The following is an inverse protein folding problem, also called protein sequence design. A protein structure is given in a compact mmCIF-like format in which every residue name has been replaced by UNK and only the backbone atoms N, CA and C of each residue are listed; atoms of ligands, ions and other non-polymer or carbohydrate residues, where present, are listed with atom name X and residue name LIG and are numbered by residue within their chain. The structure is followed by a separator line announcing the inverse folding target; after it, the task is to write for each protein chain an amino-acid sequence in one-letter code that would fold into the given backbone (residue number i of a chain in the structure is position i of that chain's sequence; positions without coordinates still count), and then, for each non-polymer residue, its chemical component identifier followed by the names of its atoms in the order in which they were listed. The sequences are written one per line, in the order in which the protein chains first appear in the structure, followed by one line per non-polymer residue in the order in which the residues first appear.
data_IF_678308636717
#
_entry.id   IF_678308636717
#
_cell.length_a   1.000
_cell.length_b   1.000
_cell.length_c   1.000
_cell.angle_alpha   90.00
_cell.angle_beta   90.00
_cell.angle_gamma   90.00
#
_symmetry.space_group_name_H-M   'P 1'
#
loop_
_entity.id
_entity.type
_entity.pdbx_description
1 polymer ?
#
# COMPACT_ATOMS: atom_id res chain seq x y z
N UNK A 1 61.29 25.73 -20.24
CA UNK A 1 60.03 26.66 -20.01
C UNK A 1 58.52 25.84 -19.95
N UNK A 2 58.61 25.40 -21.20
CA UNK A 2 57.36 24.30 -21.52
C UNK A 2 56.63 23.35 -20.40
N UNK A 3 58.04 22.47 -19.52
CA UNK A 3 57.91 21.81 -19.04
C UNK A 3 57.22 22.15 -17.48
N UNK A 4 57.78 23.31 -17.50
CA UNK A 4 57.06 23.28 -15.67
C UNK A 4 55.79 23.83 -16.24
N UNK A 5 55.45 24.37 -16.94
CA UNK A 5 53.74 24.56 -17.15
C UNK A 5 52.61 22.97 -17.01
N UNK A 6 53.45 22.34 -17.35
CA UNK A 6 52.56 20.55 -17.51
C UNK A 6 52.70 20.17 -16.37
N UNK A 7 53.95 20.03 -15.84
CA UNK A 7 54.11 19.58 -14.17
C UNK A 7 52.93 20.14 -13.37
N UNK A 8 52.72 21.81 -13.22
CA UNK A 8 51.90 22.07 -12.62
C UNK A 8 50.42 22.12 -13.46
N UNK A 9 50.22 22.31 -14.59
CA UNK A 9 48.37 21.34 -14.28
C UNK A 9 48.35 20.23 -14.30
N UNK A 10 49.26 19.12 -14.23
CA UNK A 10 49.46 17.92 -13.67
C UNK A 10 48.92 17.49 -12.10
N UNK A 11 49.86 18.41 -11.50
CA UNK A 11 49.49 18.43 -10.09
C UNK A 11 48.01 19.23 -9.48
N UNK A 12 47.71 20.31 -10.14
CA UNK A 12 46.34 20.53 -9.91
C UNK A 12 45.41 19.53 -10.33
N UNK A 13 45.33 19.48 -11.25
CA UNK A 13 44.56 18.28 -11.53
C UNK A 13 44.31 17.16 -10.83
N UNK A 14 45.59 16.32 -10.32
CA UNK A 14 45.66 15.48 -9.15
C UNK A 14 44.89 16.28 -7.92
N UNK A 15 44.73 17.73 -7.66
CA UNK A 15 44.72 17.92 -6.54
C UNK A 15 42.64 18.11 -6.43
N UNK A 16 42.61 18.29 -7.66
CA UNK A 16 40.73 18.63 -8.21
C UNK A 16 40.20 17.47 -7.64
N UNK A 17 40.86 16.05 -8.67
CA UNK A 17 40.14 14.89 -8.17
C UNK A 17 40.62 14.48 -7.10
N UNK A 18 41.33 14.46 -6.14
CA UNK A 18 41.59 14.16 -4.52
C UNK A 18 40.10 15.43 -3.82
N UNK A 19 40.29 16.27 -3.88
CA UNK A 19 39.52 17.24 -3.78
C UNK A 19 37.93 16.46 -3.62
N UNK A 20 37.54 16.14 -4.58
CA UNK A 20 36.23 15.36 -4.89
C UNK A 20 35.82 14.10 -4.37
N UNK A 21 37.25 13.23 -4.37
CA UNK A 21 37.23 12.22 -3.45
C UNK A 21 36.77 12.51 -1.97
N UNK A 22 37.34 13.25 -1.20
CA UNK A 22 37.51 13.53 -0.06
C UNK A 22 35.74 14.54 0.04
N UNK A 23 35.19 14.77 -1.15
CA UNK A 23 34.13 15.00 -0.32
C UNK A 23 32.84 14.07 -0.73
N UNK A 24 33.41 13.12 -1.53
CA UNK A 24 32.53 11.59 -1.37
C UNK A 24 32.73 11.05 -0.27
N UNK A 25 33.60 11.25 0.77
CA UNK A 25 33.62 9.98 1.50
C UNK A 25 32.11 10.12 2.21
N UNK A 26 31.87 8.24 2.75
CA UNK A 26 31.27 8.47 3.54
C UNK A 26 31.32 8.77 4.91
N UNK A 27 30.26 9.34 5.68
CA UNK A 27 30.70 9.75 7.06
C UNK A 27 30.30 8.78 8.24
N UNK A 28 31.15 8.95 9.32
CA UNK A 28 31.01 7.42 10.29
C UNK A 28 29.53 7.54 10.96
N UNK A 29 29.53 8.88 11.29
CA UNK A 29 27.79 9.41 12.01
C UNK A 29 27.17 10.36 11.00
N UNK A 30 26.51 10.18 10.84
CA UNK A 30 25.16 11.02 9.75
C UNK A 30 24.38 12.21 10.55
N UNK A 31 25.22 13.40 10.36
CA UNK A 31 24.43 14.50 10.95
C UNK A 31 22.87 14.73 10.64
N UNK A 32 22.04 13.90 10.54
CA UNK A 32 21.06 13.65 9.75
C UNK A 32 19.46 13.12 10.99
N UNK A 33 18.42 14.27 11.25
CA UNK A 33 17.76 14.02 12.13
C UNK A 33 16.14 13.27 11.36
N UNK A 34 15.34 12.49 11.70
CA UNK A 34 14.32 12.31 11.10
C UNK A 34 12.89 13.32 11.33
N UNK A 35 12.69 13.73 9.88
CA UNK A 35 11.58 14.76 10.01
C UNK A 35 10.38 14.08 9.35
N UNK A 36 9.44 14.74 9.72
CA UNK A 36 7.62 14.12 8.89
C UNK A 36 8.24 14.43 7.27
N UNK A 37 7.41 13.52 6.51
CA UNK A 37 7.27 13.68 5.36
C UNK A 37 6.64 14.83 4.35
N UNK A 38 5.79 14.92 5.08
CA UNK A 38 4.21 15.77 5.00
C UNK A 38 3.89 16.91 5.89
N UNK A 39 3.71 18.30 5.32
CA UNK A 39 2.68 19.22 6.19
C UNK A 39 1.90 18.98 6.31
N UNK A 40 0.85 19.94 7.27
CA UNK A 40 -0.17 19.92 7.89
C UNK A 40 -1.45 20.24 5.99
N UNK A 41 -0.70 21.14 5.32
CA UNK A 41 -2.02 20.77 4.23
C UNK A 41 -1.45 19.84 3.21
N UNK A 42 -0.40 19.46 2.79
CA UNK A 42 -0.64 18.05 2.35
C UNK A 42 -1.07 16.81 3.04
N UNK A 43 -1.20 16.61 3.85
CA UNK A 43 -1.79 16.01 5.25
C UNK A 43 -3.55 15.97 4.81
N UNK A 44 -4.00 17.28 4.67
CA UNK A 44 -5.49 16.93 3.99
C UNK A 44 -5.59 16.56 2.65
N UNK A 45 -4.99 17.13 1.66
CA UNK A 45 -4.91 16.33 0.28
C UNK A 45 -4.84 14.99 0.65
N UNK A 46 -3.47 14.44 1.42
CA UNK A 46 -3.31 12.82 1.56
C UNK A 46 -4.67 12.02 1.89
N UNK A 47 -5.00 12.92 3.25
CA UNK A 47 -6.43 12.11 3.87
C UNK A 47 -7.43 11.80 2.46
N UNK A 48 -7.83 13.03 2.14
CA UNK A 48 -8.55 12.66 1.02
C UNK A 48 -8.12 11.65 -0.35
N UNK A 49 -6.88 11.92 -0.13
CA UNK A 49 -6.62 11.17 -1.50
C UNK A 49 -6.84 9.29 -0.97
N UNK A 50 -6.10 9.07 0.23
CA UNK A 50 -6.82 7.64 0.61
C UNK A 50 -8.24 7.27 0.47
N UNK A 51 -9.21 8.28 0.81
CA UNK A 51 -10.79 8.26 0.57
C UNK A 51 -10.99 8.19 -1.42
N UNK A 52 -10.56 8.76 -1.51
CA UNK A 52 -10.76 8.80 -3.53
C UNK A 52 -10.10 7.36 -3.73
N UNK A 53 -9.15 7.04 -3.71
CA UNK A 53 -8.22 6.23 -4.21
C UNK A 53 -7.99 4.89 -3.45
N UNK A 54 -9.27 4.27 -2.92
CA UNK A 54 -9.43 2.99 -1.90
C UNK A 54 -8.74 1.89 -2.00
N UNK A 55 -8.92 1.38 -3.84
CA UNK A 55 -7.97 0.24 -4.18
C UNK A 55 -7.19 0.16 -4.92
N UNK A 56 -6.07 1.62 -4.53
CA UNK A 56 -4.74 2.21 -5.07
C UNK A 56 -3.79 2.40 -3.68
N UNK A 57 -2.75 2.43 -4.30
CA UNK A 57 -2.13 3.05 -3.30
C UNK A 57 -0.72 4.69 -3.51
N UNK A 58 -1.10 5.34 -2.61
CA UNK A 58 -0.69 6.55 -2.22
C UNK A 58 0.78 6.96 -1.60
N UNK A 59 1.41 6.91 -2.94
CA UNK A 59 2.93 7.39 -2.51
C UNK A 59 3.31 8.64 -1.97
N UNK A 60 4.11 9.12 -0.91
CA UNK A 60 4.34 9.75 -0.47
C UNK A 60 5.75 10.47 -1.12
N UNK A 61 5.61 11.49 -1.68
CA UNK A 61 7.36 12.29 -2.46
C UNK A 61 8.37 11.05 -2.97
N UNK A 62 7.61 10.66 -4.14
CA UNK A 62 8.39 9.45 -4.97
C UNK A 62 8.56 10.06 -6.06
N UNK A 63 10.33 10.28 -6.20
CA UNK A 63 11.00 10.88 -7.45
C UNK A 63 10.94 10.06 -8.54
N UNK A 64 10.21 11.02 -9.73
CA UNK A 64 9.65 10.34 -11.17
C UNK A 64 11.11 8.84 -11.87
N UNK A 65 11.95 8.93 -10.97
CA UNK A 65 13.11 8.29 -12.05
C UNK A 65 12.61 7.20 -10.86
N UNK A 66 11.84 6.82 -10.17
CA UNK A 66 11.63 5.42 -9.36
C UNK A 66 10.33 5.13 -10.51
N UNK A 67 10.21 5.34 -11.29
CA UNK A 67 9.19 5.04 -11.92
C UNK A 67 8.49 5.51 -13.77
N UNK A 68 10.23 6.54 -13.57
CA UNK A 68 10.43 6.38 -15.28
C UNK A 68 11.48 5.91 -16.11
N UNK A 69 11.79 5.38 -16.89
CA UNK A 69 12.88 4.96 -17.41
C UNK A 69 13.10 5.58 -18.88
N UNK A 70 14.19 5.85 -19.46
CA UNK A 70 14.57 6.17 -21.04
C UNK A 70 14.54 5.19 -22.04
N UNK A 71 13.82 6.02 -23.05
CA UNK A 71 13.46 5.20 -24.26
C UNK A 71 15.19 3.95 -24.35
N UNK A 72 15.84 4.90 -24.46
CA UNK A 72 17.29 4.76 -24.37
C UNK A 72 18.08 4.30 -23.64
N UNK A 73 18.94 3.41 -23.29
CA UNK A 73 19.19 3.08 -21.85
C UNK A 73 20.86 3.74 -21.70
N UNK A 74 21.11 3.68 -22.53
CA UNK A 74 22.94 4.58 -22.61
C UNK A 74 22.65 5.82 -22.07
N UNK A 75 21.51 6.78 -22.06
CA UNK A 75 21.11 8.10 -21.65
C UNK A 75 20.69 7.59 -20.08
N UNK A 76 20.55 7.05 -19.42
CA UNK A 76 19.98 6.47 -18.16
C UNK A 76 20.85 7.46 -17.21
N UNK A 77 21.69 7.66 -17.36
CA UNK A 77 22.64 8.44 -16.30
C UNK A 77 22.33 9.81 -16.69
N UNK A 78 22.64 10.22 -17.92
CA UNK A 78 22.20 11.91 -18.33
C UNK A 78 20.90 12.34 -17.42
N UNK A 79 19.74 11.03 -17.98
CA UNK A 79 18.51 11.80 -17.34
C UNK A 79 18.52 11.51 -15.72
N UNK A 80 18.72 10.81 -15.17
CA UNK A 80 18.97 10.59 -14.18
C UNK A 80 19.55 12.16 -13.22
N UNK A 81 20.87 12.45 -13.52
CA UNK A 81 21.25 13.65 -13.33
C UNK A 81 20.35 15.37 -13.44
N UNK A 82 19.79 14.80 -14.39
CA UNK A 82 18.20 15.73 -14.89
C UNK A 82 17.46 15.64 -13.91
N UNK A 83 16.50 14.51 -13.37
CA UNK A 83 15.34 14.21 -13.09
C UNK A 83 15.53 13.95 -11.40
N UNK A 84 16.73 13.66 -10.99
CA UNK A 84 17.08 13.07 -10.08
C UNK A 84 16.48 13.85 -8.45
N UNK A 85 16.13 15.03 -8.69
CA UNK A 85 15.51 16.19 -8.04
C UNK A 85 14.03 16.16 -8.20
N UNK A 86 13.42 15.70 -9.13
CA UNK A 86 12.17 15.72 -9.49
C UNK A 86 11.55 14.73 -8.98
N UNK A 87 10.20 14.96 -8.42
CA UNK A 87 9.12 14.59 -7.32
C UNK A 87 8.17 14.82 -7.90
N UNK A 88 6.52 14.09 -7.76
CA UNK A 88 5.18 15.15 -7.13
C UNK A 88 5.50 14.93 -5.70
N UNK A 89 3.89 15.19 -4.66
CA UNK A 89 4.00 15.36 -3.22
C UNK A 89 3.29 14.08 -3.15
N UNK A 90 2.28 13.98 -4.22
CA UNK A 90 1.46 11.96 -4.32
C UNK A 90 2.07 11.32 -5.20
N UNK A 91 2.02 10.42 -5.51
CA UNK A 91 2.02 9.29 -6.70
C UNK A 91 0.67 8.42 -6.19
N UNK A 92 0.03 7.93 -7.29
CA UNK A 92 -1.07 6.94 -6.90
C UNK A 92 -0.62 5.85 -7.83
N UNK A 93 -0.78 4.76 -7.57
CA UNK A 93 -0.30 3.23 -8.32
C UNK A 93 -1.34 2.31 -8.21
N UNK A 94 -1.75 1.79 -8.83
CA UNK A 94 -2.46 0.30 -8.73
C UNK A 94 -1.95 -0.95 -7.82
N UNK A 95 -2.64 -1.70 -7.87
CA UNK A 95 -1.80 -3.10 -7.14
C UNK A 95 -0.79 -3.81 -7.67
N UNK A 96 -0.49 -3.70 -9.25
CA UNK A 96 0.35 -4.64 -9.94
C UNK A 96 1.83 -3.16 -9.77
N UNK A 97 1.63 -2.32 -9.09
CA UNK A 97 2.96 -1.40 -8.76
C UNK A 97 2.88 -0.55 -10.25
N UNK A 98 1.95 -0.29 -11.01
CA UNK A 98 2.19 0.69 -12.36
C UNK A 98 1.36 1.73 -11.55
N UNK A 99 2.16 3.27 -11.96
CA UNK A 99 2.10 4.26 -11.56
C UNK A 99 0.39 4.79 -12.83
N UNK A 100 -0.54 5.00 -11.77
CA UNK A 100 -1.94 5.71 -12.95
C UNK A 100 -1.73 7.00 -12.67
N UNK A 101 -0.92 8.08 -11.62
CA UNK A 101 -1.01 9.86 -11.96
C UNK A 101 -0.54 10.11 -10.66
N UNK A 102 -0.37 11.18 -10.43
CA UNK A 102 0.63 11.91 -9.83
C UNK A 102 0.10 13.09 -9.51
N UNK A 103 -0.15 13.64 -8.11
CA UNK A 103 -1.04 15.21 -7.62
C UNK A 103 0.19 15.64 -6.94
N UNK A 104 0.81 17.26 -7.08
CA UNK A 104 1.17 18.33 -6.64
C UNK A 104 0.16 18.86 -5.87
N UNK A 105 1.08 19.30 -4.53
CA UNK A 105 0.15 20.55 -3.21
C UNK A 105 0.83 21.38 -3.34
N UNK A 106 0.32 22.47 -3.71
CA UNK A 106 1.26 24.12 -3.63
C UNK A 106 1.64 24.63 -2.36
N UNK A 107 2.82 24.52 -1.87
CA UNK A 107 2.77 25.07 -0.77
C UNK A 107 2.78 26.94 -0.70
N UNK A 108 2.94 27.42 0.51
CA UNK A 108 2.53 28.96 0.80
C UNK A 108 3.02 29.39 -0.28
N UNK A 109 4.08 29.86 -1.08
CA UNK A 109 4.72 30.47 -1.88
C UNK A 109 4.48 29.47 -3.33
N UNK A 110 3.32 29.28 -3.25
CA UNK A 110 2.82 27.96 -4.76
C UNK A 110 4.05 27.38 -5.36
N UNK A 111 3.52 26.86 -6.26
CA UNK A 111 5.03 26.01 -7.19
C UNK A 111 5.03 27.24 -8.05
N UNK A 112 6.38 27.07 -8.56
CA UNK A 112 6.63 27.46 -9.61
C UNK A 112 6.17 26.92 -11.20
N UNK A 113 5.61 28.33 -11.94
CA UNK A 113 5.32 27.59 -13.42
C UNK A 113 5.86 26.73 -13.98
N UNK A 114 7.12 26.97 -14.22
CA UNK A 114 8.42 25.88 -15.00
C UNK A 114 8.10 24.83 -14.30
N UNK A 115 8.13 24.57 -13.31
CA UNK A 115 8.45 23.15 -12.53
C UNK A 115 7.06 22.37 -13.04
N UNK A 116 5.97 23.02 -12.68
CA UNK A 116 4.89 22.83 -13.13
C UNK A 116 4.87 22.62 -14.54
N UNK A 117 5.18 23.00 -15.18
CA UNK A 117 5.14 22.89 -17.12
C UNK A 117 6.30 21.82 -17.34
N UNK A 118 7.37 21.33 -16.70
CA UNK A 118 8.01 20.27 -16.78
C UNK A 118 7.73 18.91 -16.18
N UNK A 119 6.62 19.19 -15.00
CA UNK A 119 5.92 18.11 -14.28
C UNK A 119 5.39 17.42 -15.75
N UNK A 120 3.93 18.41 -16.28
CA UNK A 120 3.20 18.37 -16.91
C UNK A 120 3.72 17.40 -18.15
N UNK A 121 4.76 18.18 -18.76
CA UNK A 121 4.46 17.68 -19.93
C UNK A 121 5.64 16.55 -19.80
N UNK A 122 6.73 16.42 -18.97
CA UNK A 122 7.18 14.66 -18.31
C UNK A 122 5.95 13.92 -18.54
N UNK A 123 5.71 13.80 -17.57
CA UNK A 123 3.95 12.85 -16.93
C UNK A 123 3.37 12.48 -18.41
N UNK A 124 2.86 13.70 -18.64
CA UNK A 124 1.83 13.53 -20.59
C UNK A 124 2.53 12.67 -21.02
N UNK A 125 3.71 12.78 -21.90
CA UNK A 125 4.59 12.17 -22.06
C UNK A 125 4.96 10.20 -21.96
N UNK A 126 4.89 10.69 -20.41
CA UNK A 126 5.18 9.00 -19.48
C UNK A 126 3.31 8.22 -19.77
N UNK A 127 2.16 8.84 -20.24
CA UNK A 127 0.92 8.90 -20.62
C UNK A 127 0.56 8.73 -18.68
N UNK A 128 1.31 9.37 -17.94
CA UNK A 128 0.97 9.72 -16.50
C UNK A 128 -0.02 10.83 -16.28
N UNK A 129 -1.13 10.70 -15.72
CA UNK A 129 -1.87 11.91 -15.44
C UNK A 129 -1.37 12.85 -14.45
N UNK A 130 -1.58 14.21 -14.72
CA UNK A 130 -0.96 14.95 -13.61
C UNK A 130 -2.12 16.41 -13.32
N UNK A 131 -2.30 16.30 -11.73
CA UNK A 131 -2.68 17.42 -11.32
C UNK A 131 -2.32 18.11 -10.35
N UNK A 132 -2.43 19.61 -10.20
CA UNK A 132 -2.25 20.37 -8.61
C UNK A 132 -3.54 20.58 -7.84
N UNK A 133 -3.58 20.32 -6.69
CA UNK A 133 -4.75 20.10 -5.97
C UNK A 133 -3.82 21.17 -4.72
N UNK A 134 -5.23 21.83 -4.55
CA UNK A 134 -5.47 23.15 -3.45
C UNK A 134 -5.93 22.91 -2.75
N UNK A 135 -5.51 22.54 -1.43
CA UNK A 135 -6.30 21.99 -0.09
C UNK A 135 -7.21 22.82 0.47
N UNK A 136 -7.36 23.96 0.07
CA UNK A 136 -8.46 24.78 0.08
C UNK A 136 -9.86 24.48 -0.31
N UNK A 137 -9.57 24.02 -1.73
CA UNK A 137 -10.12 24.10 -2.36
C UNK A 137 -10.45 22.63 -3.78
N UNK A 138 -10.57 21.58 -2.42
CA UNK A 138 -10.82 19.61 -3.22
C UNK A 138 -11.78 19.39 -4.03
N UNK A 139 -11.32 19.26 -5.11
CA UNK A 139 -12.28 18.12 -6.04
C UNK A 139 -13.08 17.32 -5.49
N UNK A 140 -14.26 17.00 -5.99
CA UNK A 140 -15.33 15.58 -5.96
C UNK A 140 -14.33 14.57 -5.55
N UNK A 141 -14.54 13.82 -5.05
CA UNK A 141 -13.52 12.62 -5.07
C UNK A 141 -14.20 11.50 -6.79
N UNK A 142 -15.32 11.86 -6.81
CA UNK A 142 -15.69 11.18 -8.22
C UNK A 142 -14.61 12.09 -9.43
N UNK A 143 -14.95 13.31 -9.29
CA UNK A 143 -14.05 14.04 -10.53
C UNK A 143 -12.41 13.44 -10.01
N UNK A 144 -11.34 13.40 -9.20
CA UNK A 144 -10.29 13.24 -9.24
C UNK A 144 -9.91 11.37 -10.15
N UNK A 145 -10.99 10.18 -9.55
CA UNK A 145 -10.93 9.46 -9.88
C UNK A 145 -11.02 9.19 -11.47
N UNK A 146 -12.30 10.22 -11.92
CA UNK A 146 -12.48 9.68 -13.53
C UNK A 146 -11.18 10.45 -14.46
N UNK A 147 -10.57 11.28 -13.76
CA UNK A 147 -9.64 12.13 -14.63
C UNK A 147 -8.31 11.29 -14.62
N UNK A 148 -8.05 10.41 -13.42
CA UNK A 148 -6.81 9.18 -13.42
C UNK A 148 -7.32 8.30 -13.68
N UNK A 149 -8.48 7.54 -13.67
CA UNK A 149 -8.76 6.20 -13.97
C UNK A 149 -9.66 6.32 -15.45
N UNK A 150 -10.20 7.47 -16.07
CA UNK A 150 -11.07 7.11 -17.41
C UNK A 150 -12.25 6.90 -16.42
N UNK A 151 -13.70 7.55 -17.08
CA UNK A 151 -14.84 6.93 -17.05
C UNK A 151 -14.91 5.54 -16.88
N UNK A 152 -14.78 4.83 -17.88
CA UNK A 152 -14.84 3.88 -17.86
C UNK A 152 -14.07 2.78 -17.02
N UNK A 153 -12.69 2.72 -16.27
CA UNK A 153 -12.26 2.00 -15.49
C UNK A 153 -13.28 2.64 -13.95
N UNK A 154 -13.72 3.55 -13.72
CA UNK A 154 -14.22 3.97 -12.71
C UNK A 154 -16.01 2.90 -12.65
N UNK A 155 -16.32 2.93 -13.70
CA UNK A 155 -17.60 1.66 -13.81
C UNK A 155 -17.37 0.45 -13.53
N UNK A 156 -16.47 0.03 -14.16
CA UNK A 156 -16.10 -1.49 -14.21
C UNK A 156 -15.83 -1.55 -12.67
N UNK A 157 -14.52 -0.91 -11.87
CA UNK A 157 -14.24 -1.46 -10.08
C UNK A 157 -16.06 -0.67 -9.65
N UNK A 158 -16.58 0.02 -9.91
CA UNK A 158 -17.70 0.16 -9.20
C UNK A 158 -18.99 -0.96 -9.39
N UNK A 159 -18.99 -1.68 -10.64
CA UNK A 159 -19.63 -3.19 -10.58
C UNK A 159 -18.93 -3.75 -10.33
N UNK A 160 -17.86 -3.89 -9.96
CA UNK A 160 -17.21 -4.71 -9.35
C UNK A 160 -17.12 -4.99 -7.85
N UNK A 161 -17.54 -3.95 -7.18
CA UNK A 161 -17.44 -3.22 -6.12
C UNK A 161 -18.65 -3.81 -5.35
N UNK A 162 -19.75 -3.45 -6.26
CA UNK A 162 -21.32 -4.08 -5.62
C UNK A 162 -21.69 -5.25 -5.60
N UNK A 163 -20.72 -6.16 -6.94
CA UNK A 163 -20.42 -7.58 -7.18
C UNK A 163 -20.02 -8.51 -5.97
N UNK A 164 -18.78 -8.01 -5.62
CA UNK A 164 -18.08 -8.39 -4.30
C UNK A 164 -19.24 -7.69 -2.95
N UNK A 165 -19.61 -7.13 -2.97
CA UNK A 165 -20.54 -6.52 -1.54
C UNK A 165 -22.00 -7.25 -1.37
N UNK A 166 -22.53 -7.17 -2.67
CA UNK A 166 -23.46 -8.43 -2.66
C UNK A 166 -23.58 -10.28 -2.84
N UNK A 167 -22.30 -10.67 -3.09
CA UNK A 167 -21.64 -11.86 -3.07
C UNK A 167 -21.08 -11.92 -1.46
N UNK A 168 -20.55 -10.99 -0.55
CA UNK A 168 -20.36 -10.90 0.64
C UNK A 168 -21.96 -10.72 1.83
N UNK A 169 -22.75 -10.08 1.15
CA UNK A 169 -23.79 -9.80 1.94
C UNK A 169 -24.14 -11.50 1.93
N UNK A 170 -24.70 -11.93 0.55
CA UNK A 170 -25.46 -13.23 0.61
C UNK A 170 -24.54 -14.77 1.64
N UNK A 171 -23.31 -14.08 1.37
CA UNK A 171 -22.68 -15.20 2.36
C UNK A 171 -22.79 -14.91 3.87
N UNK A 172 -23.19 -13.64 4.30
CA UNK A 172 -23.29 -13.42 5.50
C UNK A 172 -24.88 -14.11 6.40
N UNK A 173 -25.76 -13.98 4.93
CA UNK A 173 -27.14 -14.26 5.04
C UNK A 173 -26.78 -15.57 5.48
N UNK A 174 -26.40 -16.76 4.96
CA UNK A 174 -26.15 -18.07 4.94
C UNK A 174 -26.20 -18.62 5.68
N UNK A 175 -24.51 -17.61 6.38
CA UNK A 175 -23.95 -18.03 7.59
C UNK A 175 -24.87 -18.08 8.21
N UNK A 176 -25.69 -16.58 8.96
CA UNK A 176 -27.00 -16.41 9.58
C UNK A 176 -27.91 -17.60 9.81
N UNK A 177 -28.25 -17.86 8.52
CA UNK A 177 -28.94 -19.13 8.72
C UNK A 177 -28.94 -20.38 9.02
N UNK A 178 -27.58 -20.67 8.82
CA UNK A 178 -26.74 -22.08 9.08
C UNK A 178 -26.91 -21.84 11.00
N UNK A 179 -26.67 -20.91 11.52
CA UNK A 179 -26.42 -20.34 12.87
C UNK A 179 -28.16 -20.76 13.67
N UNK A 180 -28.88 -20.23 12.84
CA UNK A 180 -30.26 -20.14 13.36
C UNK A 180 -30.53 -21.91 13.23
N UNK A 181 -30.29 -22.25 12.26
CA UNK A 181 -30.77 -23.68 12.31
C UNK A 181 -29.86 -24.69 12.98
N UNK A 182 -28.85 -24.70 13.21
CA UNK A 182 -27.88 -25.02 14.71
C UNK A 182 -28.48 -24.68 15.92
N UNK A 183 -28.72 -24.00 15.96
CA UNK A 183 -28.83 -22.88 16.99
C UNK A 183 -30.49 -23.82 17.61
N UNK A 184 -32.22 -24.36 16.74
CA UNK A 184 -32.43 -24.77 16.74
C UNK A 184 -32.88 -26.13 16.71
N UNK A 185 -31.37 -26.87 15.90
CA UNK A 185 -31.54 -28.07 16.45
C UNK A 185 -30.49 -28.61 17.62
N UNK A 186 -30.16 -27.86 18.04
CA UNK A 186 -28.93 -28.05 19.26
C UNK A 186 -30.40 -28.19 20.60
N UNK A 187 -30.69 -29.67 20.92
CA UNK A 187 -31.37 -29.53 22.03
C UNK A 187 -30.80 -29.14 23.52
N UNK A 188 -31.27 -27.89 23.70
CA UNK A 188 -31.09 -27.20 24.95
C UNK A 188 -31.45 -28.40 26.37
N UNK A 189 -32.63 -29.56 25.88
CA UNK A 189 -33.22 -30.80 26.81
C UNK A 189 -31.81 -31.44 27.27
N UNK A 190 -30.82 -31.66 26.13
CA UNK A 190 -29.99 -33.00 26.61
C UNK A 190 -28.79 -32.63 27.32
N UNK A 191 -28.34 -31.33 27.44
CA UNK A 191 -27.41 -30.39 29.09
C UNK A 191 -27.88 -30.81 30.18
N UNK A 192 -29.71 -30.00 29.84
CA UNK A 192 -30.73 -29.81 31.13
C UNK A 192 -30.59 -31.39 31.89
N UNK A 193 -31.45 -32.09 30.71
CA UNK A 193 -31.90 -33.55 30.90
C UNK A 193 -30.66 -34.51 31.39
N UNK A 194 -29.11 -34.34 31.16
CA UNK A 194 -27.69 -35.32 32.05
C UNK A 194 -27.68 -34.53 32.91
N UNK A 195 -27.73 -33.34 33.47
CA UNK A 195 -27.52 -33.00 34.62
C UNK A 195 -28.20 -32.98 35.97
N UNK A 196 -29.69 -33.54 35.20
CA UNK A 196 -30.77 -33.94 36.25
C UNK A 196 -30.32 -35.88 36.18
N UNK A 197 -30.12 -36.17 35.19
CA UNK A 197 -30.10 -37.59 35.31
C UNK A 197 -28.82 -38.14 35.61
N UNK A 198 -27.74 -37.01 36.44
CA UNK A 198 -26.55 -37.16 36.61
C UNK A 198 -26.67 -37.09 38.55
N UNK A 199 -27.55 -35.72 38.66
CA UNK A 199 -28.53 -35.79 40.36
C UNK A 199 -29.36 -36.73 40.32
N UNK A 200 -29.71 -37.52 39.76
CA UNK A 200 -30.74 -38.27 40.16
C UNK A 200 -30.04 -40.19 40.22
N UNK A 201 -28.42 -39.98 39.89
CA UNK A 201 -27.88 -41.45 40.34
C UNK A 201 -27.34 -41.53 41.65
N UNK A 202 -27.91 -42.70 42.18
CA UNK A 202 -27.37 -43.15 43.46
C UNK A 202 -25.76 -42.66 43.38
N UNK A 203 -25.63 -42.36 44.94
CA UNK A 203 -24.26 -41.78 45.04
C UNK A 203 -23.52 -42.90 45.59
N UNK A 204 -23.85 -44.13 45.56
CA UNK A 204 -23.35 -45.67 46.30
C UNK A 204 -22.76 -46.39 44.83
N UNK A 205 -22.83 -46.19 43.75
CA UNK A 205 -22.14 -46.82 42.78
C UNK A 205 -20.80 -46.60 42.49
N UNK A 206 -20.19 -47.49 42.55
CA UNK A 206 -18.21 -46.89 42.07
C UNK A 206 -18.43 -47.19 40.55
N UNK A 207 -18.81 -47.74 39.65
CA UNK A 207 -18.50 -47.60 38.21
C UNK A 207 -19.11 -46.80 37.24
N UNK A 208 -19.71 -45.14 38.18
CA UNK A 208 -20.06 -44.48 37.37
C UNK A 208 -19.22 -43.01 37.01
N UNK A 209 -18.19 -43.29 37.45
CA UNK A 209 -17.59 -42.13 37.56
C UNK A 209 -15.92 -42.03 36.18
N UNK A 210 -15.86 -42.87 36.04
CA UNK A 210 -15.06 -43.01 34.25
C UNK A 210 -15.14 -43.24 33.29
N UNK A 211 -16.21 -43.04 32.60
CA UNK A 211 -16.34 -43.08 31.35
C UNK A 211 -17.64 -41.80 30.74
N UNK A 212 -18.28 -40.34 31.20
CA UNK A 212 -19.26 -39.67 30.73
C UNK A 212 -18.70 -38.74 30.85
N UNK A 213 -17.08 -38.15 31.16
CA UNK A 213 -17.13 -36.97 31.12
C UNK A 213 -15.81 -36.54 29.66
N UNK A 214 -16.09 -37.40 28.65
CA UNK A 214 -15.09 -37.32 27.30
C UNK A 214 -15.39 -36.79 26.34
N UNK A 215 -16.33 -36.39 26.26
CA UNK A 215 -16.91 -36.26 24.84
C UNK A 215 -17.74 -35.38 23.63
N UNK A 216 -17.91 -34.88 24.28
CA UNK A 216 -18.60 -33.40 24.10
C UNK A 216 -18.15 -32.12 23.93
N UNK A 217 -17.01 -31.82 24.51
CA UNK A 217 -16.16 -30.78 24.03
C UNK A 217 -15.42 -30.93 22.48
N UNK A 218 -16.09 -30.87 21.41
CA UNK A 218 -15.70 -30.76 20.11
C UNK A 218 -14.41 -29.94 20.27
N UNK A 219 -13.54 -31.08 19.95
CA UNK A 219 -11.84 -30.37 20.08
C UNK A 219 -11.67 -29.53 19.43
N UNK A 220 -12.31 -28.95 18.31
CA UNK A 220 -11.52 -28.06 17.22
C UNK A 220 -12.34 -27.23 17.01
N UNK A 221 -12.26 -26.09 17.83
CA UNK A 221 -12.47 -24.73 18.14
C UNK A 221 -11.54 -24.06 17.66
N UNK A 222 -10.42 -24.66 18.23
CA UNK A 222 -8.98 -23.66 18.46
C UNK A 222 -7.83 -24.60 17.44
N UNK A 223 -8.29 -25.62 16.60
CA UNK A 223 -7.36 -25.94 15.52
C UNK A 223 -7.98 -25.76 14.69
N UNK A 224 -7.98 -24.06 14.18
CA UNK A 224 -7.84 -24.00 12.45
C UNK A 224 -6.62 -24.53 11.94
N UNK A 225 -6.94 -25.04 10.72
CA UNK A 225 -5.53 -25.59 10.12
C UNK A 225 -4.82 -24.39 10.20
N UNK A 226 -3.31 -24.81 10.51
CA UNK A 226 -2.37 -23.52 10.56
C UNK A 226 -2.01 -23.99 9.21
N UNK A 227 -2.46 -24.47 8.47
CA UNK A 227 -2.04 -24.22 6.93
C UNK A 227 -3.34 -23.94 6.51
N UNK A 228 -3.37 -22.56 6.24
CA UNK A 228 -4.44 -22.11 5.11
C UNK A 228 -3.50 -20.96 3.72
N UNK A 229 -2.00 -21.72 4.01
CA UNK A 229 -1.32 -20.75 3.00
C UNK A 229 -0.06 -21.66 2.60
N UNK A 230 -0.58 -22.20 1.38
CA UNK A 230 0.21 -23.24 0.80
C UNK A 230 -0.56 -23.25 -0.59
N UNK A 231 -0.58 -21.55 -1.02
CA UNK A 231 -1.36 -20.99 -2.10
C UNK A 231 0.09 -21.86 -3.35
N UNK A 232 -0.52 -22.61 -3.59
CA UNK A 232 0.20 -23.64 -5.14
C UNK A 232 0.24 -22.73 -6.24
N UNK A 233 1.17 -21.40 -6.15
CA UNK A 233 1.44 -20.93 -7.81
C UNK A 233 1.51 -22.05 -8.42
N UNK A 234 1.02 -22.92 -8.99
CA UNK A 234 1.08 -23.06 -10.17
C UNK A 234 2.24 -22.36 -11.34
N UNK A 235 2.59 -21.69 -11.43
CA UNK A 235 3.33 -21.71 -13.02
C UNK A 235 3.31 -22.46 -13.93
N UNK A 236 1.80 -22.36 -14.80
CA UNK A 236 2.00 -23.08 -16.20
C UNK A 236 2.58 -22.49 -16.93
N UNK A 237 3.24 -22.48 -17.68
CA UNK A 237 4.19 -22.92 -19.09
C UNK A 237 3.64 -21.54 -19.84
#
# INVERSE_FOLDING_TARGET
MAVSGALGAYAYAIRLKKQEQSKRRIPRKWPLVVRAMVNSRERLVWRWMLRAFQDHHVMVKLPVTRFTMPQVREEGQHWFQILGGVYCTFTVCNNDGQVVGCVDVPGPQGLSLSNQTLKHTLLSQCNVRYWVVDPEHLPSVSTIRAAFLGEQAVMKEELERVRTETEFNQTRANLKAALIRQRNNQPTASDFARLEALMSADPHSHDAYDSQLSTTWKHDSFVAPLDSRSGELTEGR
#
